data_IF_784206369008
#
_entry.id   IF_784206369008
#
_cell.length_a   1.000
_cell.length_b   1.000
_cell.length_c   1.000
_cell.angle_alpha   90.00
_cell.angle_beta   90.00
_cell.angle_gamma   90.00
#
_symmetry.space_group_name_H-M   'P 1'
#
loop_
_entity.id
_entity.type
_entity.pdbx_description
1 polymer ?
#
# COMPACT_ATOMS: atom_id res chain seq x y z
N UNK A 1 -13.00 6.31 40.89
CA UNK A 1 -13.56 6.95 39.41
C UNK A 1 -12.08 7.60 38.60
N UNK A 2 -12.28 7.46 37.23
CA UNK A 2 -11.20 8.26 36.73
C UNK A 2 -11.36 9.15 37.03
N UNK A 3 -9.61 10.03 37.21
CA UNK A 3 -9.32 11.45 37.73
C UNK A 3 -9.65 12.50 36.43
N UNK A 4 -9.80 11.36 35.44
CA UNK A 4 -9.62 12.25 33.50
C UNK A 4 -10.62 11.46 32.74
N UNK A 5 -11.39 12.03 32.33
CA UNK A 5 -12.12 11.35 31.07
C UNK A 5 -11.56 11.77 29.32
N UNK A 6 -11.50 11.10 28.80
CA UNK A 6 -11.15 11.25 27.06
C UNK A 6 -12.20 10.87 26.79
N UNK A 7 -13.18 12.24 26.07
CA UNK A 7 -14.08 11.96 24.87
C UNK A 7 -13.19 11.72 23.26
N UNK A 8 -14.05 10.38 22.43
CA UNK A 8 -13.34 10.61 21.63
C UNK A 8 -14.60 10.66 20.77
N UNK A 9 -14.13 11.96 19.08
CA UNK A 9 -15.57 11.93 18.10
C UNK A 9 -14.53 11.32 16.95
N UNK A 10 -15.79 10.31 16.34
CA UNK A 10 -14.95 10.11 15.05
C UNK A 10 -15.63 10.66 13.53
N UNK A 11 -14.90 11.25 12.77
CA UNK A 11 -15.47 11.67 11.31
C UNK A 11 -16.50 12.70 11.70
N UNK A 12 -16.47 13.68 12.56
CA UNK A 12 -17.27 14.48 13.20
C UNK A 12 -17.94 15.61 11.79
N UNK A 13 -16.50 16.00 11.74
CA UNK A 13 -16.46 17.29 10.62
C UNK A 13 -16.62 16.80 9.26
N UNK A 14 -16.13 15.62 8.78
CA UNK A 14 -16.55 15.07 7.53
C UNK A 14 -17.98 14.23 7.46
N UNK A 15 -18.83 13.90 8.44
CA UNK A 15 -19.92 13.77 8.29
C UNK A 15 -20.87 14.67 8.21
N UNK A 16 -20.34 16.47 8.77
CA UNK A 16 -21.64 17.22 9.07
C UNK A 16 -21.09 17.96 7.68
N UNK A 17 -20.60 17.95 6.50
CA UNK A 17 -19.87 18.01 5.10
C UNK A 17 -20.71 20.22 5.06
N UNK A 18 -19.90 20.85 6.73
CA UNK A 18 -19.90 22.17 6.31
C UNK A 18 -20.85 22.92 6.83
N UNK A 19 -22.01 22.41 7.51
CA UNK A 19 -23.15 22.76 7.86
C UNK A 19 -22.74 23.45 9.14
N UNK A 20 -23.11 25.00 9.51
CA UNK A 20 -23.26 26.03 10.26
C UNK A 20 -23.04 25.50 11.55
N UNK A 21 -24.78 24.95 11.58
CA UNK A 21 -25.56 24.03 12.39
C UNK A 21 -25.33 22.60 12.20
N UNK A 22 -25.17 22.20 13.61
CA UNK A 22 -25.42 20.56 13.73
C UNK A 22 -26.32 19.92 14.64
N UNK A 23 -27.59 19.56 14.39
CA UNK A 23 -28.70 19.36 14.89
C UNK A 23 -28.09 18.70 16.35
N UNK A 24 -28.57 19.33 17.72
CA UNK A 24 -27.67 18.37 18.87
C UNK A 24 -26.35 18.70 19.40
N UNK A 25 -25.89 19.62 18.38
CA UNK A 25 -24.45 19.96 18.51
C UNK A 25 -24.19 21.47 18.55
N UNK A 26 -25.34 22.36 18.77
CA UNK A 26 -25.31 24.10 18.13
C UNK A 26 -24.73 24.72 19.14
N UNK A 27 -24.31 24.35 20.34
CA UNK A 27 -23.29 25.20 21.40
C UNK A 27 -21.82 24.15 21.48
N UNK A 28 -21.72 23.36 20.42
CA UNK A 28 -20.41 23.02 20.30
C UNK A 28 -18.94 23.94 20.82
N UNK A 29 -18.69 24.53 20.09
CA UNK A 29 -17.94 25.73 20.23
C UNK A 29 -17.57 26.52 21.72
N UNK A 30 -18.93 26.54 22.50
CA UNK A 30 -18.98 27.03 24.07
C UNK A 30 -18.65 25.38 24.83
N UNK A 31 -18.88 24.44 24.24
CA UNK A 31 -18.43 23.53 24.93
C UNK A 31 -17.11 23.29 25.29
N UNK A 32 -16.35 23.55 23.95
CA UNK A 32 -14.79 23.34 23.75
C UNK A 32 -14.00 24.48 24.19
N UNK A 33 -14.55 25.60 24.24
CA UNK A 33 -14.20 26.76 24.97
C UNK A 33 -14.16 26.42 26.80
N UNK A 34 -15.19 25.54 27.39
CA UNK A 34 -15.27 25.78 28.61
C UNK A 34 -14.86 24.05 29.01
N UNK A 35 -14.43 22.99 28.40
CA UNK A 35 -14.00 21.81 28.64
C UNK A 35 -13.90 21.31 30.14
N UNK A 36 -14.32 21.27 31.32
CA UNK A 36 -13.89 20.65 32.80
C UNK A 36 -12.31 19.84 32.58
N UNK A 37 -11.81 20.95 33.15
CA UNK A 37 -9.71 20.41 33.24
C UNK A 37 -9.77 18.81 33.68
N UNK A 38 -10.99 17.97 33.52
CA UNK A 38 -11.27 16.70 34.49
C UNK A 38 -11.42 15.68 32.69
N UNK A 39 -11.52 16.78 31.38
CA UNK A 39 -12.03 16.09 30.27
C UNK A 39 -10.99 16.18 29.64
N UNK A 40 -11.36 15.49 28.14
CA UNK A 40 -9.79 15.54 27.31
C UNK A 40 -11.15 15.71 25.96
N UNK A 41 -10.58 15.92 25.01
CA UNK A 41 -11.96 16.24 23.68
C UNK A 41 -10.99 16.14 22.24
N UNK A 42 -11.47 14.78 22.30
CA UNK A 42 -10.51 14.03 20.72
C UNK A 42 -11.32 14.42 19.71
N UNK A 43 -11.22 14.83 18.73
CA UNK A 43 -11.59 14.56 17.19
C UNK A 43 -10.92 14.43 16.23
N UNK A 44 -11.06 13.12 15.83
CA UNK A 44 -10.11 11.56 15.08
C UNK A 44 -11.05 12.20 13.76
N UNK A 45 -9.95 12.51 12.56
CA UNK A 45 -10.76 12.27 11.15
C UNK A 45 -9.77 11.70 10.09
N UNK A 46 -10.14 11.11 9.25
CA UNK A 46 -9.43 10.24 8.53
C UNK A 46 -9.55 10.74 6.85
N UNK A 47 -10.55 11.86 6.59
CA UNK A 47 -10.63 12.27 5.24
C UNK A 47 -10.40 13.70 5.05
N UNK A 48 -9.38 14.29 4.38
CA UNK A 48 -9.46 15.97 3.99
C UNK A 48 -10.51 16.35 3.81
N UNK A 49 -11.45 16.21 3.74
CA UNK A 49 -13.11 16.40 3.40
C UNK A 49 -13.56 17.94 4.42
N UNK A 50 -12.89 17.04 5.99
CA UNK A 50 -13.13 18.24 7.05
C UNK A 50 -12.49 19.88 6.74
N UNK A 51 -11.30 19.80 6.54
CA UNK A 51 -10.50 21.07 6.02
C UNK A 51 -11.49 21.99 5.63
N UNK A 52 -12.48 21.84 4.61
CA UNK A 52 -13.12 22.71 4.01
C UNK A 52 -14.24 22.86 5.65
N UNK A 53 -14.83 22.30 6.43
CA UNK A 53 -15.97 22.20 7.53
C UNK A 53 -15.88 23.99 8.26
N UNK A 54 -16.59 24.77 8.40
CA UNK A 54 -16.47 26.06 9.20
C UNK A 54 -16.26 25.84 10.92
N UNK A 55 -16.90 25.14 11.28
CA UNK A 55 -16.67 24.76 12.86
C UNK A 55 -15.49 23.91 12.76
N UNK A 56 -14.62 23.23 12.09
CA UNK A 56 -13.55 22.43 12.13
C UNK A 56 -12.58 23.91 11.98
N UNK A 57 -12.44 24.89 11.17
CA UNK A 57 -11.67 25.91 11.32
C UNK A 57 -11.88 26.54 13.08
N UNK A 58 -13.05 26.51 13.19
CA UNK A 58 -13.19 27.31 14.19
C UNK A 58 -12.95 26.96 15.60
N UNK A 59 -12.84 25.86 16.05
CA UNK A 59 -11.94 24.78 16.95
C UNK A 59 -11.03 24.84 16.70
N UNK A 60 -10.21 24.59 15.22
CA UNK A 60 -8.86 24.22 15.53
C UNK A 60 -8.01 25.67 16.13
N UNK A 61 -8.52 26.85 16.41
CA UNK A 61 -8.14 27.64 16.49
C UNK A 61 -8.05 28.34 18.27
N UNK A 62 -8.86 26.92 19.08
CA UNK A 62 -9.08 27.08 20.35
C UNK A 62 -8.06 25.85 20.76
N UNK A 63 -7.93 24.81 19.49
CA UNK A 63 -7.48 22.98 20.39
C UNK A 63 -6.08 23.08 19.60
N UNK A 64 -5.19 22.32 19.95
CA UNK A 64 -3.86 21.30 19.22
C UNK A 64 -4.34 20.43 18.29
N UNK A 65 -4.18 20.86 17.16
CA UNK A 65 -4.21 20.45 15.75
C UNK A 65 -2.85 19.00 15.73
N UNK A 66 -2.91 18.15 15.31
CA UNK A 66 -2.05 17.25 14.89
C UNK A 66 -2.48 16.35 13.52
N UNK A 67 -1.90 16.64 12.45
CA UNK A 67 -2.08 15.48 10.98
C UNK A 67 -0.64 14.48 11.43
N UNK A 68 -1.20 13.58 10.91
CA UNK A 68 -0.63 12.00 10.66
C UNK A 68 -0.78 11.76 9.21
N UNK A 69 -0.28 12.41 8.39
CA UNK A 69 -0.01 12.18 7.14
C UNK A 69 0.99 10.74 6.85
N UNK A 70 0.49 10.19 5.94
CA UNK A 70 1.31 8.96 5.43
C UNK A 70 2.44 9.35 4.76
N UNK A 71 3.54 9.25 4.75
CA UNK A 71 4.98 9.66 4.31
C UNK A 71 4.80 8.92 2.50
N UNK A 72 5.20 9.71 1.98
CA UNK A 72 5.04 9.45 0.32
C UNK A 72 6.71 10.00 -0.10
N UNK A 73 6.83 8.73 -1.44
CA UNK A 73 8.20 9.52 -2.05
C UNK A 73 9.51 9.49 -0.93
N UNK A 74 10.03 10.49 -1.21
CA UNK A 74 11.45 10.77 -0.49
C UNK A 74 11.03 11.16 1.35
N UNK A 75 9.59 11.03 1.68
CA UNK A 75 9.40 11.65 3.10
C UNK A 75 9.29 9.97 3.91
N UNK A 76 9.70 9.11 2.77
CA UNK A 76 9.10 7.85 3.64
C UNK A 76 10.43 7.43 4.29
N UNK A 77 11.58 7.90 3.52
CA UNK A 77 13.27 7.68 3.84
C UNK A 77 13.30 8.46 5.15
N UNK A 78 12.86 9.83 4.99
CA UNK A 78 12.74 10.30 6.65
C UNK A 78 11.94 9.85 7.85
N UNK A 79 10.97 9.29 7.44
CA UNK A 79 9.99 8.88 8.43
C UNK A 79 10.75 7.73 8.93
N UNK A 80 11.47 6.80 8.27
CA UNK A 80 12.29 5.34 8.66
C UNK A 80 13.48 6.22 9.49
N UNK A 81 14.49 6.87 9.03
CA UNK A 81 15.34 7.76 9.78
C UNK A 81 14.72 7.77 11.02
N UNK A 82 13.89 8.61 11.28
CA UNK A 82 13.43 9.45 12.49
C UNK A 82 12.85 8.55 13.42
N UNK A 83 11.99 6.95 12.71
CA UNK A 83 11.44 6.20 13.76
C UNK A 83 12.46 5.14 14.12
N UNK A 84 13.64 4.67 13.50
CA UNK A 84 14.81 4.32 14.16
C UNK A 84 15.51 5.01 15.07
N UNK A 85 15.62 6.21 14.45
CA UNK A 85 16.25 7.20 15.73
C UNK A 85 15.32 7.22 17.13
N UNK A 86 13.98 7.49 16.65
CA UNK A 86 13.15 6.94 18.12
C UNK A 86 12.80 6.34 18.92
N UNK A 87 12.95 5.13 18.42
CA UNK A 87 13.71 3.60 18.95
C UNK A 87 15.08 3.20 19.67
N UNK A 88 16.02 4.28 19.72
CA UNK A 88 17.16 4.41 19.80
C UNK A 88 18.27 3.52 18.85
N UNK A 89 17.60 3.36 17.62
CA UNK A 89 18.68 2.47 17.01
C UNK A 89 19.36 3.30 15.80
N UNK A 90 20.42 2.70 15.09
CA UNK A 90 20.84 3.59 14.29
C UNK A 90 20.79 2.44 12.65
N UNK A 91 20.66 3.16 11.24
CA UNK A 91 20.76 3.05 10.32
C UNK A 91 20.80 3.69 9.00
N UNK A 92 21.71 2.83 8.26
CA UNK A 92 22.71 3.71 6.77
C UNK A 92 21.65 4.08 5.81
N UNK A 93 21.48 5.06 5.27
CA UNK A 93 20.91 5.71 4.05
C UNK A 93 20.77 4.56 2.83
N UNK A 94 21.52 3.39 2.54
CA UNK A 94 21.26 2.51 1.89
C UNK A 94 20.13 1.31 2.25
N UNK A 95 20.32 1.27 3.21
CA UNK A 95 19.67 0.42 4.61
C UNK A 95 18.33 0.86 4.65
N UNK A 96 18.03 2.37 4.68
CA UNK A 96 16.62 3.28 4.77
C UNK A 96 16.10 2.72 3.24
N UNK A 97 16.93 2.93 2.24
CA UNK A 97 16.29 2.96 0.82
C UNK A 97 16.20 1.86 0.19
N UNK A 98 16.39 0.65 0.89
CA UNK A 98 16.22 -0.94 0.35
C UNK A 98 14.91 -1.08 1.53
N UNK A 99 15.03 -0.95 2.75
CA UNK A 99 13.76 -1.04 3.54
C UNK A 99 12.50 -0.14 3.02
N UNK A 100 12.37 0.96 2.16
CA UNK A 100 11.38 1.83 1.51
C UNK A 100 11.14 0.98 0.31
N UNK A 101 11.83 -0.03 -0.38
CA UNK A 101 11.69 -0.09 -1.23
C UNK A 101 11.21 -1.71 -1.23
N UNK A 102 11.73 -2.42 -0.11
CA UNK A 102 11.09 -4.00 0.43
C UNK A 102 9.76 -3.84 0.71
N UNK A 103 9.11 -3.04 1.40
CA UNK A 103 7.93 -3.10 2.21
C UNK A 103 6.95 -1.84 1.85
N UNK A 104 7.48 -0.70 1.10
CA UNK A 104 6.37 0.24 0.78
C UNK A 104 6.21 1.15 1.70
N UNK A 105 4.94 1.64 1.40
CA UNK A 105 4.18 2.74 2.33
C UNK A 105 3.92 2.56 3.57
N UNK A 106 3.49 1.26 4.01
CA UNK A 106 2.85 0.96 5.12
C UNK A 106 3.89 0.99 5.69
N UNK A 107 3.41 2.33 7.13
CA UNK A 107 4.00 2.50 7.91
C UNK A 107 3.68 1.92 8.93
N UNK A 108 2.93 0.86 9.30
CA UNK A 108 2.54 -0.21 10.07
C UNK A 108 3.67 -1.55 9.89
N UNK A 109 3.87 -2.07 8.77
CA UNK A 109 4.69 -2.71 8.21
C UNK A 109 6.09 -2.37 9.16
N UNK A 110 6.04 -1.42 8.11
CA UNK A 110 7.54 -0.44 8.67
C UNK A 110 8.33 -0.63 10.06
N UNK A 111 7.21 -0.23 10.83
CA UNK A 111 7.81 0.01 12.25
C UNK A 111 7.86 -1.33 13.39
N UNK A 112 7.13 -2.33 12.58
CA UNK A 112 7.21 -4.17 12.87
C UNK A 112 8.54 -4.58 13.11
N UNK A 113 8.88 -4.13 10.95
CA UNK A 113 10.44 -4.68 10.83
C UNK A 113 11.40 -3.80 11.37
N UNK A 114 11.19 -2.27 11.75
CA UNK A 114 12.14 -1.54 12.26
C UNK A 114 12.24 -2.27 13.36
N UNK A 115 11.83 -2.58 14.53
CA UNK A 115 11.77 -3.18 15.81
C UNK A 115 12.33 -4.54 15.67
N UNK A 116 12.14 -5.05 14.81
CA UNK A 116 13.02 -6.67 14.69
C UNK A 116 14.34 -6.50 14.40
N UNK A 117 14.58 -5.55 13.07
CA UNK A 117 16.09 -4.85 12.67
C UNK A 117 16.68 -4.36 13.85
N UNK A 118 16.46 -3.80 14.74
CA UNK A 118 16.89 -3.22 15.37
C UNK A 118 17.39 -3.92 16.79
N UNK A 119 16.16 -4.79 16.91
CA UNK A 119 16.81 -5.94 18.05
C UNK A 119 17.77 -6.95 17.13
N UNK A 120 18.19 -7.34 16.04
CA UNK A 120 19.03 -7.81 15.45
C UNK A 120 20.57 -7.79 15.60
N UNK A 121 20.31 -6.30 15.18
CA UNK A 121 21.62 -5.18 14.91
C UNK A 121 22.04 -5.02 16.34
N UNK A 122 21.73 -5.10 17.44
CA UNK A 122 21.89 -5.26 18.83
C UNK A 122 23.38 -4.15 18.53
N UNK A 123 22.42 -2.78 19.05
CA UNK A 123 23.78 -1.77 19.13
C UNK A 123 24.48 -1.07 17.98
N UNK A 124 24.55 -2.54 16.83
CA UNK A 124 25.29 -1.99 15.58
C UNK A 124 24.13 -1.05 14.79
N UNK A 125 25.08 -0.20 13.63
CA UNK A 125 24.29 0.24 13.16
C UNK A 125 23.23 -0.90 11.41
N UNK A 126 22.32 -0.64 11.52
CA UNK A 126 21.59 -1.48 10.11
C UNK A 126 21.74 -1.31 9.08
N UNK A 127 22.68 -2.13 7.99
CA UNK A 127 22.73 -2.43 6.98
C UNK A 127 22.15 -2.85 6.28
N UNK A 128 21.89 -2.48 4.76
CA UNK A 128 21.38 -3.27 3.89
C UNK A 128 20.92 -4.50 3.84
N UNK A 129 22.34 -5.24 4.05
CA UNK A 129 22.45 -6.82 4.05
C UNK A 129 21.29 -7.50 5.33
N UNK A 130 21.02 -6.57 6.58
CA UNK A 130 20.52 -7.17 7.71
C UNK A 130 18.80 -7.31 7.25
N UNK A 131 18.27 -6.12 6.31
CA UNK A 131 17.08 -5.64 5.41
C UNK A 131 16.92 -6.90 4.41
N UNK A 132 17.82 -7.53 3.67
CA UNK A 132 18.24 -8.50 2.99
C UNK A 132 18.04 -9.56 3.44
N UNK A 133 18.77 -9.85 4.89
CA UNK A 133 18.57 -11.11 5.56
C UNK A 133 16.93 -11.59 6.23
N UNK A 134 16.42 -10.41 6.94
CA UNK A 134 15.82 -10.90 7.39
C UNK A 134 14.24 -10.25 7.32
N UNK A 135 14.05 -9.06 5.89
CA UNK A 135 13.02 -8.35 5.36
C UNK A 135 12.87 -9.26 4.51
N UNK A 136 11.90 -10.36 4.35
CA UNK A 136 10.92 -10.80 3.45
C UNK A 136 10.49 -9.66 2.40
N UNK A 137 10.65 -10.03 1.37
CA UNK A 137 10.19 -8.69 -0.08
C UNK A 137 8.59 -8.76 -0.29
N UNK A 138 7.68 -7.92 0.26
CA UNK A 138 6.21 -7.55 0.39
C UNK A 138 5.74 -8.17 -0.41
N UNK A 139 5.04 -9.45 -0.06
CA UNK A 139 4.73 -10.38 -1.07
C UNK A 139 4.22 -10.35 -2.16
N UNK A 140 3.81 -8.81 -2.14
CA UNK A 140 3.12 -8.23 -3.46
C UNK A 140 4.13 -7.91 -4.56
N UNK A 141 5.23 -7.17 -4.51
CA UNK A 141 6.39 -6.94 -4.99
C UNK A 141 6.75 -8.37 -5.40
N UNK A 142 6.93 -8.86 -4.89
CA UNK A 142 7.29 -10.53 -5.06
C UNK A 142 6.83 -11.20 -5.81
N UNK A 143 5.42 -11.62 -5.90
CA UNK A 143 4.63 -11.55 -7.37
C UNK A 143 4.56 -11.19 -7.97
N UNK A 144 4.67 -9.49 -8.19
CA UNK A 144 4.51 -8.60 -9.01
C UNK A 144 5.62 -8.89 -10.11
N UNK A 145 6.84 -8.94 -9.45
CA UNK A 145 8.19 -9.74 -9.98
C UNK A 145 8.13 -10.83 -10.54
N UNK A 146 7.80 -11.92 -9.59
CA UNK A 146 7.34 -13.19 -10.85
C UNK A 146 6.46 -13.08 -11.95
N UNK A 147 5.44 -12.55 -11.64
CA UNK A 147 4.56 -12.00 -13.02
C UNK A 147 5.40 -11.58 -14.01
N UNK A 148 6.02 -10.36 -13.90
CA UNK A 148 6.85 -9.93 -14.88
C UNK A 148 7.72 -10.75 -15.33
N UNK A 149 8.42 -11.28 -14.70
CA UNK A 149 9.22 -12.29 -15.03
C UNK A 149 9.02 -13.44 -15.64
N UNK A 150 7.49 -14.22 -15.77
CA UNK A 150 6.74 -15.31 -16.68
C UNK A 150 6.15 -14.29 -17.96
N UNK A 151 5.77 -13.08 -17.91
CA UNK A 151 5.40 -12.43 -19.04
C UNK A 151 6.46 -12.04 -20.34
N UNK A 152 8.07 -12.21 -19.67
CA UNK A 152 8.85 -11.51 -20.31
C UNK A 152 9.77 -13.20 -20.55
N UNK A 153 9.03 -14.08 -20.39
CA UNK A 153 9.49 -15.25 -20.61
C UNK A 153 10.91 -15.78 -20.18
N UNK A 154 11.31 -15.59 -18.86
CA UNK A 154 12.38 -15.76 -17.86
C UNK A 154 11.88 -16.67 -17.27
N UNK A 155 13.06 -17.62 -17.45
CA UNK A 155 13.49 -19.23 -17.18
C UNK A 155 12.94 -18.98 -15.21
N UNK A 156 13.62 -17.49 -14.56
CA UNK A 156 13.05 -18.12 -12.68
C UNK A 156 12.01 -17.76 -12.41
N UNK A 157 11.30 -17.18 -13.69
CA UNK A 157 9.97 -16.93 -12.82
C UNK A 157 9.04 -18.05 -11.88
N UNK A 158 9.29 -19.56 -12.58
CA UNK A 158 8.79 -20.68 -11.64
C UNK A 158 9.69 -20.86 -10.57
N UNK A 159 10.82 -20.57 -10.10
CA UNK A 159 12.02 -20.29 -8.94
C UNK A 159 11.30 -19.39 -8.34
N UNK A 160 10.87 -18.19 -8.75
CA UNK A 160 10.07 -17.00 -7.65
C UNK A 160 9.13 -17.56 -7.22
N UNK A 161 8.35 -18.38 -7.92
CA UNK A 161 6.89 -18.79 -7.43
C UNK A 161 7.04 -19.40 -6.21
N UNK A 162 7.61 -20.36 -6.47
CA UNK A 162 7.80 -21.50 -5.40
C UNK A 162 8.21 -20.80 -4.27
N UNK A 163 9.37 -20.00 -4.36
CA UNK A 163 9.27 -19.30 -3.19
C UNK A 163 8.09 -18.48 -2.39
N UNK A 164 7.56 -17.90 -3.11
CA UNK A 164 5.99 -17.04 -2.37
C UNK A 164 5.13 -18.15 -1.82
N UNK A 165 5.66 -19.16 -2.36
CA UNK A 165 4.48 -20.47 -1.77
C UNK A 165 4.85 -20.65 -0.76
N UNK A 166 6.22 -21.06 -0.66
CA UNK A 166 6.84 -21.62 0.30
C UNK A 166 6.47 -20.38 1.54
N UNK A 167 6.20 -19.06 1.50
CA UNK A 167 6.02 -17.90 2.41
C UNK A 167 4.50 -17.95 2.91
N UNK A 168 3.53 -19.16 2.62
CA UNK A 168 2.25 -19.30 3.47
C UNK A 168 1.19 -18.59 2.44
N UNK A 169 1.64 -18.45 1.63
CA UNK A 169 0.33 -18.04 0.34
C UNK A 169 -0.28 -19.37 -0.40
N UNK A 170 -1.46 -18.99 -0.74
CA UNK A 170 -2.23 -19.97 -1.46
C UNK A 170 -1.93 -19.91 -2.78
N UNK A 171 -1.82 -21.14 -3.98
CA UNK A 171 -2.11 -21.06 -5.41
C UNK A 171 -3.03 -20.02 -5.60
N UNK A 172 -4.15 -20.41 -5.15
CA UNK A 172 -5.43 -19.11 -6.00
C UNK A 172 -5.15 -17.72 -5.43
N UNK A 173 -4.48 -17.38 -4.31
CA UNK A 173 -4.35 -16.33 -3.88
C UNK A 173 -3.19 -15.32 -5.20
N UNK A 174 -1.79 -16.57 -5.43
CA UNK A 174 -1.13 -15.65 -6.55
C UNK A 174 -1.66 -15.54 -7.51
N UNK A 175 -2.45 -16.96 -8.23
CA UNK A 175 -3.21 -16.48 -9.75
C UNK A 175 -4.55 -15.15 -9.43
N UNK A 176 -4.96 -15.07 -8.77
CA UNK A 176 -5.64 -13.99 -8.06
C UNK A 176 -4.88 -12.61 -8.47
N UNK A 177 -3.79 -12.60 -8.23
CA UNK A 177 -2.47 -11.06 -8.09
C UNK A 177 -2.32 -10.91 -9.28
N UNK A 178 -1.83 -12.50 -10.12
CA UNK A 178 -1.41 -12.54 -11.84
C UNK A 178 -2.45 -11.59 -12.56
N UNK A 179 -3.86 -11.87 -12.08
CA UNK A 179 -4.72 -11.09 -13.07
C UNK A 179 -5.24 -9.90 -12.40
N UNK A 180 -5.21 -9.95 -11.52
CA UNK A 180 -5.27 -8.09 -11.05
C UNK A 180 -3.78 -7.34 -11.64
N UNK A 181 -2.73 -8.00 -11.92
CA UNK A 181 -1.31 -7.21 -12.36
C UNK A 181 -1.49 -7.12 -14.03
N UNK A 182 -1.76 -8.08 -14.66
CA UNK A 182 -2.38 -8.14 -16.35
C UNK A 182 -3.74 -6.90 -16.15
N UNK A 183 -4.54 -7.77 -15.96
CA UNK A 183 -5.67 -6.18 -15.77
C UNK A 183 -4.94 -4.49 -15.89
N UNK A 184 -4.17 -4.00 -14.67
CA UNK A 184 -3.43 -2.98 -14.61
C UNK A 184 -2.76 -2.57 -15.58
N UNK A 185 -2.19 -3.25 -16.01
CA UNK A 185 -1.53 -2.87 -17.33
C UNK A 185 -1.71 -2.83 -18.84
N UNK A 186 -3.07 -3.45 -18.87
CA UNK A 186 -3.97 -3.39 -20.05
C UNK A 186 -4.41 -2.21 -19.93
N UNK A 187 -5.31 -1.74 -18.69
CA UNK A 187 -6.04 -0.41 -18.13
C UNK A 187 -4.88 0.51 -18.46
N UNK A 188 -3.54 0.73 -17.98
CA UNK A 188 -2.74 1.52 -18.41
C UNK A 188 -2.04 1.78 -19.32
N UNK A 189 -1.99 0.55 -20.31
CA UNK A 189 -1.72 0.58 -21.58
C UNK A 189 -2.30 1.27 -22.31
N UNK A 190 -4.16 1.22 -22.42
CA UNK A 190 -5.23 1.42 -22.79
C UNK A 190 -5.52 2.79 -22.55
N UNK A 191 -4.89 3.94 -21.21
CA UNK A 191 -4.88 5.03 -20.99
C UNK A 191 -3.72 5.86 -21.38
N UNK A 192 -3.03 5.28 -21.44
CA UNK A 192 -1.82 6.13 -22.45
C UNK A 192 -2.19 6.15 -23.89
N UNK A 193 -2.87 5.77 -24.62
CA UNK A 193 -3.45 6.04 -25.85
C UNK A 193 -4.25 7.01 -25.60
N UNK A 194 -5.07 6.81 -24.72
CA UNK A 194 -6.05 8.37 -24.45
C UNK A 194 -5.46 9.47 -24.03
N UNK A 195 -4.45 9.73 -23.63
CA UNK A 195 -3.62 11.16 -23.30
C UNK A 195 -4.11 11.09 -21.66
N UNK A 196 -4.55 10.15 -21.00
CA UNK A 196 -4.99 10.51 -19.87
C UNK A 196 -3.49 11.02 -18.88
N UNK A 197 -3.96 11.98 -17.85
CA UNK A 197 -3.16 12.36 -16.45
C UNK A 197 -2.33 11.62 -15.39
N UNK A 198 -1.00 11.15 -15.40
CA UNK A 198 -0.64 10.34 -14.31
C UNK A 198 -1.61 10.66 -12.94
N UNK A 199 -2.02 11.76 -12.89
CA UNK A 199 -3.00 11.61 -11.41
C UNK A 199 -4.41 11.27 -11.72
N UNK A 200 -5.17 11.52 -12.70
CA UNK A 200 -5.89 10.70 -12.70
C UNK A 200 -6.12 9.01 -12.79
N UNK A 201 -5.15 8.47 -13.82
CA UNK A 201 -4.97 7.65 -14.00
C UNK A 201 -4.43 6.20 -12.62
N UNK A 202 -3.79 7.35 -11.88
CA UNK A 202 -3.32 6.87 -10.40
C UNK A 202 -4.70 7.07 -9.21
N UNK A 203 -5.59 7.79 -9.62
CA UNK A 203 -7.30 7.39 -8.80
C UNK A 203 -7.95 6.53 -9.33
N UNK A 204 -7.38 5.89 -10.64
CA UNK A 204 -8.79 4.80 -11.22
C UNK A 204 -7.97 3.85 -10.85
N UNK A 205 -6.84 3.69 -11.08
CA UNK A 205 -6.04 2.47 -10.56
C UNK A 205 -6.41 1.99 -9.06
N UNK A 206 -5.78 3.07 -8.19
CA UNK A 206 -5.75 3.18 -6.65
C UNK A 206 -4.84 2.88 -6.78
N UNK A 207 -3.53 3.24 -7.53
CA UNK A 207 -2.18 2.78 -6.86
C UNK A 207 -1.47 4.62 -7.27
N UNK A 208 -0.45 4.09 -5.96
CA UNK A 208 0.18 5.71 -5.94
C UNK A 208 1.38 5.36 -6.01
N UNK A 209 2.45 6.27 -6.11
CA UNK A 209 3.93 6.52 -6.24
C UNK A 209 4.62 5.62 -6.25
N UNK A 210 5.66 5.04 -6.15
CA UNK A 210 6.52 3.90 -6.56
C UNK A 210 5.75 2.44 -7.23
N UNK A 211 4.82 2.17 -7.24
CA UNK A 211 3.93 1.18 -7.50
C UNK A 211 3.36 1.84 -8.76
N UNK A 212 2.97 3.01 -8.94
CA UNK A 212 2.66 3.34 -10.06
C UNK A 212 3.78 3.72 -11.36
N UNK A 213 4.89 3.90 -10.80
CA UNK A 213 6.51 4.21 -11.35
C UNK A 213 6.34 3.39 -12.10
N UNK A 214 6.30 1.74 -11.70
CA UNK A 214 6.82 0.55 -11.72
C UNK A 214 5.93 0.13 -12.89
N UNK A 215 4.21 0.63 -12.52
CA UNK A 215 3.54 -0.07 -13.60
C UNK A 215 3.80 0.60 -15.09
N UNK A 216 4.09 1.92 -14.99
CA UNK A 216 4.44 2.87 -15.98
C UNK A 216 5.64 2.58 -16.74
N UNK A 217 6.44 1.96 -16.29
CA UNK A 217 7.83 1.20 -16.79
C UNK A 217 7.57 -0.18 -17.46
N UNK A 218 6.75 -1.16 -16.93
CA UNK A 218 6.52 -2.50 -17.47
C UNK A 218 5.25 -1.95 -18.59
N UNK A 219 4.56 -1.14 -18.87
CA UNK A 219 3.13 -0.77 -19.54
C UNK A 219 3.94 -0.17 -21.26
N UNK A 220 5.62 0.40 -20.73
CA UNK A 220 6.27 0.21 -22.49
C UNK A 220 6.82 -0.96 -22.53
N UNK A 221 7.60 -1.36 -21.86
CA UNK A 221 7.81 -2.77 -21.89
C UNK A 221 6.75 -4.17 -22.88
N UNK A 222 5.43 -3.67 -22.42
CA UNK A 222 4.61 -4.98 -22.81
C UNK A 222 3.84 -4.38 -24.13
N UNK A 223 3.51 -5.13 -25.09
CA UNK A 223 2.20 -4.49 -26.30
C UNK A 223 1.14 -5.28 -25.78
N UNK A 224 0.42 -4.41 -26.34
CA UNK A 224 -1.44 -4.69 -25.88
C UNK A 224 -1.71 -6.34 -26.34
N UNK A 225 -1.22 -6.39 -27.44
CA UNK A 225 -1.90 -8.08 -28.27
C UNK A 225 -0.87 -9.37 -27.01
N UNK A 226 -0.22 -9.10 -26.30
CA UNK A 226 0.15 -9.97 -25.71
C UNK A 226 -0.24 -10.02 -24.18
N UNK A 227 -0.62 -8.63 -23.87
CA UNK A 227 -1.19 -8.32 -22.43
C UNK A 227 -2.63 -9.18 -23.03
N UNK A 228 -3.66 -8.97 -23.73
CA UNK A 228 -4.61 -9.61 -24.07
C UNK A 228 -4.59 -10.93 -24.19
N UNK A 229 -3.63 -11.26 -24.74
CA UNK A 229 -3.41 -12.85 -25.08
C UNK A 229 -3.65 -13.69 -23.70
N UNK A 230 -2.42 -13.19 -22.66
CA UNK A 230 -1.88 -12.98 -21.12
C UNK A 230 -3.31 -12.91 -20.61
N UNK A 231 -4.41 -11.86 -20.98
CA UNK A 231 -5.46 -12.09 -20.11
C UNK A 231 -6.79 -13.25 -20.40
N UNK A 232 -6.53 -13.58 -21.68
CA UNK A 232 -7.67 -14.49 -22.20
C UNK A 232 -7.31 -16.30 -21.71
N UNK A 233 -5.62 -16.31 -21.64
CA UNK A 233 -5.14 -17.43 -20.97
C UNK A 233 -5.61 -18.04 -19.70
N UNK A 234 -5.53 -16.65 -18.81
CA UNK A 234 -6.17 -16.71 -17.20
C UNK A 234 -7.76 -16.58 -16.99
N UNK A 235 -8.32 -16.19 -18.21
CA UNK A 235 -9.60 -16.04 -18.18
C UNK A 235 -9.63 -17.81 -18.01
N UNK A 236 -9.45 -18.71 -19.37
CA UNK A 236 -9.45 -20.01 -19.40
C UNK A 236 -8.80 -20.62 -18.21
N UNK A 237 -7.97 -20.55 -17.56
CA UNK A 237 -7.23 -21.09 -16.52
C UNK A 237 -8.17 -20.86 -15.33
N UNK A 238 -8.85 -19.76 -15.14
CA UNK A 238 -10.07 -19.33 -13.73
C UNK A 238 -11.07 -20.64 -14.32
N UNK A 239 -11.41 -20.55 -16.25
CA UNK A 239 -12.58 -21.43 -15.67
C UNK A 239 -12.33 -22.76 -15.58
N UNK A 240 -11.32 -23.53 -15.87
CA UNK A 240 -10.31 -24.81 -16.11
C UNK A 240 -10.71 -25.12 -14.25
N UNK A 241 -10.08 -24.43 -13.21
CA UNK A 241 -10.03 -24.35 -11.94
C UNK A 241 -11.97 -24.42 -11.69
N UNK A 242 -12.66 -23.02 -12.00
CA UNK A 242 -14.01 -23.44 -11.66
C UNK A 242 -15.29 -24.35 -11.93
N UNK A 243 -14.12 -25.21 -13.02
CA UNK A 243 -14.98 -26.39 -13.30
C UNK A 243 -14.36 -27.35 -12.89
N UNK A 244 -13.52 -27.54 -12.33
CA UNK A 244 -12.95 -28.21 -11.61
C UNK A 244 -12.28 -29.42 -12.31
N UNK A 245 -11.05 -28.85 -13.37
CA UNK A 245 -10.64 -29.39 -14.44
C UNK A 245 -9.16 -29.71 -14.42
N UNK A 246 -8.68 -28.22 -13.25
CA UNK A 246 -7.47 -28.22 -12.46
C UNK A 246 -7.39 -27.82 -10.90
N UNK A 247 -6.56 -28.55 -10.48
CA UNK A 247 -6.31 -27.65 -9.47
C UNK A 247 -5.29 -26.41 -9.25
N UNK A 248 -6.09 -25.62 -8.15
CA UNK A 248 -4.80 -24.36 -8.14
C UNK A 248 -3.69 -24.42 -8.68
N UNK A 249 -3.32 -25.30 -8.01
CA UNK A 249 -1.29 -25.43 -7.87
C UNK A 249 -0.87 -26.00 -9.78
N UNK A 250 -1.72 -26.74 -10.17
CA UNK A 250 -1.40 -26.91 -11.47
C UNK A 250 -1.89 -26.18 -12.20
N UNK A 251 -2.85 -25.71 -12.59
CA UNK A 251 -3.18 -24.43 -13.13
C UNK A 251 -1.95 -23.28 -12.88
N UNK A 252 -1.38 -22.75 -11.48
CA UNK A 252 -0.47 -22.19 -11.23
C UNK A 252 0.38 -22.72 -12.32
N UNK A 253 0.88 -23.73 -12.36
CA UNK A 253 2.85 -24.14 -12.66
C UNK A 253 2.36 -24.26 -14.19
N UNK A 254 1.13 -24.57 -14.94
CA UNK A 254 1.07 -24.91 -16.55
C UNK A 254 0.62 -23.32 -16.69
N UNK A 255 -0.08 -22.08 -16.42
CA UNK A 255 -0.16 -20.89 -16.95
C UNK A 255 1.05 -19.72 -16.88
N UNK A 256 2.22 -20.18 -15.42
CA UNK A 256 3.25 -19.71 -15.98
C UNK A 256 3.99 -20.12 -17.41
N UNK A 257 4.04 -21.25 -17.29
CA UNK A 257 4.58 -21.99 -18.40
C UNK A 257 3.90 -21.49 -19.69
N UNK A 258 2.85 -21.14 -19.86
CA UNK A 258 2.18 -20.73 -20.97
C UNK A 258 2.63 -19.42 -21.60
N UNK A 259 1.96 -18.31 -20.44
CA UNK A 259 2.81 -16.81 -20.14
C UNK A 259 3.93 -16.90 -21.05
N UNK A 260 5.21 -17.81 -20.12
CA UNK A 260 6.15 -17.57 -20.82
C UNK A 260 6.45 -17.86 -22.36
N UNK A 261 5.79 -18.61 -22.63
CA UNK A 261 5.27 -18.56 -24.16
C UNK A 261 4.66 -17.73 -25.31
N UNK A 262 4.23 -16.83 -24.82
CA UNK A 262 3.23 -15.87 -25.21
C UNK A 262 4.49 -14.52 -26.08
N UNK A 263 4.60 -15.11 -27.50
CA UNK A 263 5.79 -14.07 -28.28
C UNK A 263 4.76 -12.64 -28.15
N UNK A 264 5.17 -11.53 -28.79
CA UNK A 264 5.41 -10.39 -29.13
C UNK A 264 4.06 -10.04 -30.56
#
# INVERSE_FOLDING_TARGET
MSERRLVIVNEFFSKTKGKKQVKGWENLIQIVENIPPTNDLLFRESQDSFKSNSLFKQIAELASVREFAMPRGGAINKWIQDRVNDKGGDIDNKAISRLAHVIGPNTWALDAEIEKLILYADDRQISSSDIDLLTTDNHQDSIFRAVDMALNGNPHAMASVKTILNGSESPGYILAMIHRQVRLLITAKMSHGEQISRNDLSKQLNLHGYAMDKLLEEVRRHNLSKLMAAHNLLAETDEKIKSGKLTDMLALEMLLGELALLND
#
